data_IF_234953127730
#
_entry.id   IF_234953127730
#
_cell.length_a   1.000
_cell.length_b   1.000
_cell.length_c   1.000
_cell.angle_alpha   90.00
_cell.angle_beta   90.00
_cell.angle_gamma   90.00
#
_symmetry.space_group_name_H-M   'P 1'
#
loop_
_entity.id
_entity.type
_entity.pdbx_description
1 polymer ?
#
# COMPACT_ATOMS: atom_id res chain seq x y z
N UNK A 1 23.92 30.36 31.19
CA UNK A 1 23.98 28.75 30.63
C UNK A 1 23.19 29.12 29.40
N UNK A 2 23.26 28.29 27.88
CA UNK A 2 22.48 28.47 27.18
C UNK A 2 21.26 27.98 27.57
N UNK A 3 19.90 28.23 26.60
CA UNK A 3 18.99 27.64 27.05
C UNK A 3 18.68 26.09 26.61
N UNK A 4 17.45 25.59 26.97
CA UNK A 4 17.54 24.11 26.21
C UNK A 4 17.28 24.25 25.04
N UNK A 5 16.84 25.58 24.28
CA UNK A 5 16.68 25.77 22.95
C UNK A 5 17.60 25.92 22.14
N UNK A 6 19.04 26.53 22.11
CA UNK A 6 20.34 26.60 22.06
C UNK A 6 20.99 25.29 22.69
N UNK A 7 20.82 24.58 23.24
CA UNK A 7 21.82 23.58 23.25
C UNK A 7 21.07 22.62 22.12
N UNK A 8 19.85 22.49 22.06
CA UNK A 8 18.80 21.55 20.74
C UNK A 8 19.66 22.17 19.35
N UNK A 9 19.45 23.34 19.31
CA UNK A 9 20.14 23.93 18.28
C UNK A 9 21.48 23.49 17.60
N UNK A 10 22.40 23.83 18.84
CA UNK A 10 23.46 23.38 18.06
C UNK A 10 23.98 21.68 18.01
N UNK A 11 22.67 21.01 18.60
CA UNK A 11 22.91 19.30 18.45
C UNK A 11 22.59 19.51 16.79
N UNK A 12 21.29 19.90 16.11
CA UNK A 12 21.08 19.86 14.70
C UNK A 12 22.37 19.92 13.86
N UNK A 13 23.47 20.29 14.42
CA UNK A 13 24.67 20.37 13.25
C UNK A 13 25.51 19.60 13.62
N UNK A 14 25.52 18.30 14.23
CA UNK A 14 26.70 16.79 14.67
C UNK A 14 25.49 16.09 14.14
N UNK A 15 26.56 15.71 13.21
CA UNK A 15 26.46 13.96 12.32
C UNK A 15 26.74 12.93 13.27
N UNK A 16 25.97 12.85 13.90
CA UNK A 16 25.96 11.70 14.80
C UNK A 16 24.17 10.66 15.02
N UNK A 17 24.68 9.98 14.70
CA UNK A 17 23.18 9.01 14.16
C UNK A 17 22.45 8.58 15.57
N UNK A 18 22.44 9.25 16.57
CA UNK A 18 21.88 8.90 18.05
C UNK A 18 20.52 10.02 18.28
N UNK A 19 21.01 10.95 17.38
CA UNK A 19 20.01 11.93 17.36
C UNK A 19 18.75 11.30 17.23
N UNK A 20 17.84 10.56 17.28
CA UNK A 20 16.26 10.16 16.21
C UNK A 20 15.39 10.10 17.35
N UNK A 21 15.58 10.74 18.23
CA UNK A 21 14.60 11.09 19.60
C UNK A 21 14.22 12.40 20.14
N UNK A 22 13.80 13.07 19.22
CA UNK A 22 13.36 14.54 19.66
C UNK A 22 12.18 13.90 20.50
N UNK A 23 12.63 14.53 22.06
CA UNK A 23 11.33 14.40 23.09
C UNK A 23 10.38 15.63 22.19
N UNK A 24 9.04 15.03 21.74
CA UNK A 24 7.69 15.79 21.34
C UNK A 24 7.54 16.45 22.90
N UNK A 25 7.45 16.30 23.99
CA UNK A 25 7.31 17.50 25.26
C UNK A 25 7.75 18.65 24.88
N UNK A 26 9.02 19.01 24.33
CA UNK A 26 9.35 20.26 24.48
C UNK A 26 8.90 21.39 23.46
N UNK A 27 8.08 20.71 22.48
CA UNK A 27 7.33 21.10 21.16
C UNK A 27 6.04 21.63 21.37
N UNK A 28 5.23 20.93 22.72
CA UNK A 28 4.03 20.70 23.20
C UNK A 28 4.03 22.27 23.66
N UNK A 29 5.12 23.01 24.59
CA UNK A 29 5.11 24.07 25.60
C UNK A 29 5.92 25.60 24.76
N UNK A 30 5.27 26.81 24.76
CA UNK A 30 3.77 26.64 25.77
C UNK A 30 2.53 26.48 24.84
N UNK A 31 1.53 25.73 24.58
CA UNK A 31 0.45 25.49 24.02
C UNK A 31 1.05 25.09 22.31
N UNK A 32 1.66 24.33 22.40
CA UNK A 32 1.89 23.72 20.76
C UNK A 32 2.81 25.02 20.12
N UNK A 33 2.96 26.22 20.29
CA UNK A 33 3.64 27.08 19.87
C UNK A 33 5.01 26.83 19.10
N UNK A 34 5.66 26.11 19.03
CA UNK A 34 6.68 25.45 18.24
C UNK A 34 6.03 24.93 17.53
N UNK A 35 4.99 23.92 17.59
CA UNK A 35 4.56 23.22 16.36
C UNK A 35 3.90 24.41 15.24
N UNK A 36 3.39 25.04 15.65
CA UNK A 36 2.41 26.30 14.78
C UNK A 36 3.70 27.02 13.63
N UNK A 37 4.61 27.59 14.46
CA UNK A 37 5.76 27.95 14.28
C UNK A 37 6.46 26.85 12.69
N UNK A 38 6.83 25.81 13.22
CA UNK A 38 7.09 25.14 12.22
C UNK A 38 6.24 24.77 11.20
N UNK A 39 5.07 25.22 11.45
CA UNK A 39 4.39 24.73 9.97
C UNK A 39 4.56 26.05 9.39
N UNK A 40 4.57 26.75 9.67
CA UNK A 40 4.69 28.35 9.33
C UNK A 40 6.38 28.31 8.62
N UNK A 41 7.27 27.73 8.88
CA UNK A 41 8.41 27.57 8.10
C UNK A 41 8.36 26.91 7.22
N UNK A 42 7.39 25.46 6.98
CA UNK A 42 7.31 24.64 5.92
C UNK A 42 7.08 25.87 4.14
N UNK A 43 6.62 26.43 4.51
CA UNK A 43 6.78 27.73 3.55
C UNK A 43 7.74 28.44 3.02
N UNK A 44 8.83 28.57 4.41
CA UNK A 44 9.95 28.99 3.86
C UNK A 44 11.14 28.79 3.13
N UNK A 45 12.10 29.16 2.42
CA UNK A 45 13.27 28.30 1.52
C UNK A 45 13.64 27.18 2.07
N UNK A 46 14.16 26.63 1.01
CA UNK A 46 14.23 25.55 0.94
C UNK A 46 15.31 24.13 2.46
N UNK A 47 16.00 25.41 2.85
CA UNK A 47 16.81 24.54 3.71
C UNK A 47 16.23 24.94 5.51
N UNK A 48 15.14 25.74 5.20
CA UNK A 48 14.50 26.49 6.81
C UNK A 48 13.37 24.88 6.32
N UNK A 49 12.33 24.91 5.55
CA UNK A 49 11.67 23.91 5.25
C UNK A 49 11.85 22.68 5.31
N UNK A 50 12.87 22.33 4.65
CA UNK A 50 13.97 21.03 5.29
C UNK A 50 13.76 20.56 6.71
N UNK A 51 14.51 21.98 7.41
CA UNK A 51 14.89 21.57 9.06
C UNK A 51 13.00 21.55 9.74
N UNK A 52 12.42 22.01 9.13
CA UNK A 52 11.03 21.99 10.06
C UNK A 52 10.40 20.95 9.64
N UNK A 53 10.36 20.67 7.78
CA UNK A 53 9.54 18.70 8.04
C UNK A 53 10.23 18.07 8.37
N UNK A 54 11.88 17.73 8.74
CA UNK A 54 11.98 16.96 9.31
C UNK A 54 11.57 16.73 11.07
N UNK A 55 11.60 17.78 12.05
CA UNK A 55 11.20 17.75 12.94
C UNK A 55 9.99 17.17 12.95
N UNK A 56 8.94 18.22 12.28
CA UNK A 56 7.65 17.69 12.35
C UNK A 56 7.42 16.16 12.00
N UNK A 57 8.51 15.12 11.27
CA UNK A 57 8.16 13.90 11.16
C UNK A 57 8.82 13.27 12.07
N UNK A 58 9.94 13.69 12.93
CA UNK A 58 10.15 13.05 14.11
C UNK A 58 9.29 13.19 15.21
N UNK A 59 8.54 14.52 15.32
CA UNK A 59 7.43 14.29 16.60
C UNK A 59 6.16 13.88 16.20
N UNK A 60 5.93 14.32 15.05
CA UNK A 60 4.29 13.55 14.64
C UNK A 60 3.81 12.30 14.88
N UNK A 61 4.65 11.29 15.86
CA UNK A 61 4.15 10.33 16.38
C UNK A 61 3.98 9.85 17.65
N UNK A 62 3.92 11.96 18.12
CA UNK A 62 2.53 12.20 19.58
C UNK A 62 1.66 12.25 19.19
N UNK A 63 0.89 11.97 20.02
CA UNK A 63 -0.78 11.67 19.51
C UNK A 63 -1.41 13.31 19.54
N UNK A 64 -1.11 14.06 20.38
CA UNK A 64 -1.49 15.52 20.65
C UNK A 64 -0.72 16.37 19.52
N UNK A 65 0.41 16.56 19.11
CA UNK A 65 1.19 17.20 17.61
C UNK A 65 0.74 16.11 16.34
N UNK A 66 0.48 15.31 16.24
CA UNK A 66 -0.36 14.89 14.81
C UNK A 66 -2.03 15.17 14.71
N UNK A 67 -2.17 15.08 15.73
CA UNK A 67 -4.09 15.64 15.91
C UNK A 67 -3.77 17.09 15.48
N UNK A 68 -2.83 18.23 15.67
CA UNK A 68 -2.50 19.42 15.62
C UNK A 68 -2.36 19.79 13.96
N UNK A 69 -1.83 18.52 13.64
CA UNK A 69 -1.13 19.23 12.26
C UNK A 69 -2.18 18.53 11.53
N UNK A 70 -2.81 17.35 11.33
CA UNK A 70 -3.91 17.04 10.76
C UNK A 70 -5.54 17.58 10.68
N UNK A 71 -5.38 18.38 11.89
CA UNK A 71 -6.50 19.81 12.17
C UNK A 71 -6.37 20.60 10.96
N UNK A 72 -5.38 21.12 10.45
CA UNK A 72 -5.05 22.49 9.94
C UNK A 72 -4.95 21.97 8.24
N UNK A 73 -6.07 21.91 7.79
CA UNK A 73 -6.17 22.12 6.15
C UNK A 73 -5.07 23.18 5.61
N UNK A 74 -4.86 24.05 6.36
CA UNK A 74 -3.87 25.11 5.42
C UNK A 74 -2.77 24.40 5.34
N UNK A 75 -2.17 24.00 6.10
CA UNK A 75 -0.74 22.62 6.42
C UNK A 75 -0.76 21.52 5.29
N UNK A 76 -2.18 21.13 5.02
CA UNK A 76 -2.49 19.93 4.35
C UNK A 76 -2.20 20.54 2.68
N UNK A 77 -3.03 21.60 2.62
CA UNK A 77 -2.88 22.29 1.14
C UNK A 77 -1.52 22.70 0.88
N UNK A 78 -0.62 23.30 1.66
CA UNK A 78 0.61 23.67 1.34
C UNK A 78 1.44 22.65 1.12
N UNK A 79 1.00 21.35 1.85
CA UNK A 79 2.04 20.25 1.89
C UNK A 79 2.14 19.96 0.60
N UNK A 80 0.48 19.16 -0.15
CA UNK A 80 -0.17 18.98 -1.15
C UNK A 80 0.28 19.75 -2.58
N UNK A 81 0.27 21.05 -2.38
CA UNK A 81 0.86 22.20 -3.53
C UNK A 81 2.56 21.87 -3.73
N UNK A 82 3.10 21.58 -2.32
CA UNK A 82 4.60 21.59 -2.72
C UNK A 82 5.13 19.90 -3.17
N UNK A 83 4.29 19.10 -2.90
CA UNK A 83 4.75 17.70 -3.27
C UNK A 83 4.53 17.36 -4.81
N UNK A 84 3.54 18.14 -5.30
CA UNK A 84 2.76 18.28 -6.75
C UNK A 84 3.76 19.22 -7.58
N UNK A 85 4.92 19.87 -6.93
CA UNK A 85 5.73 20.77 -7.60
C UNK A 85 6.81 19.98 -7.74
N UNK A 86 6.97 19.59 -9.13
CA UNK A 86 8.23 19.12 -10.17
C UNK A 86 9.47 19.35 -9.20
N UNK A 87 9.82 20.94 -9.04
CA UNK A 87 11.25 21.51 -8.70
C UNK A 87 11.25 21.72 -6.66
N UNK A 88 10.32 20.92 -6.13
CA UNK A 88 10.30 20.79 -4.93
C UNK A 88 11.28 20.28 -4.63
N UNK A 89 12.42 20.27 -3.26
CA UNK A 89 13.40 19.83 -3.42
C UNK A 89 13.32 19.40 -1.71
N UNK A 90 11.83 19.26 -1.26
CA UNK A 90 11.77 18.33 0.32
C UNK A 90 10.03 17.54 -0.31
N UNK A 91 10.32 17.46 -1.62
CA UNK A 91 8.94 16.48 -1.87
C UNK A 91 8.69 15.04 -1.18
N UNK A 92 10.57 14.82 -0.82
CA UNK A 92 10.66 12.86 0.27
C UNK A 92 10.24 13.10 1.30
N UNK A 93 10.97 14.64 2.09
CA UNK A 93 10.19 14.70 3.25
C UNK A 93 9.03 15.01 3.31
N UNK A 94 8.35 15.63 2.42
CA UNK A 94 6.82 15.74 2.76
C UNK A 94 5.89 14.57 2.45
N UNK A 95 6.03 13.52 1.67
CA UNK A 95 5.78 12.36 1.59
C UNK A 95 5.94 11.60 2.73
N UNK A 96 6.84 11.77 3.83
CA UNK A 96 7.65 10.93 4.95
C UNK A 96 6.52 11.67 5.95
N UNK A 97 6.21 12.84 5.99
CA UNK A 97 5.31 13.79 7.11
C UNK A 97 3.66 13.34 6.66
N UNK A 98 3.09 13.46 4.96
CA UNK A 98 1.98 13.01 4.96
C UNK A 98 1.88 11.43 5.19
N UNK A 99 2.86 10.20 5.06
CA UNK A 99 2.66 9.27 5.54
C UNK A 99 2.34 8.83 6.81
N UNK A 100 2.82 9.81 8.52
CA UNK A 100 2.91 9.64 9.45
C UNK A 100 1.29 10.78 9.35
N UNK A 101 0.80 11.60 9.05
CA UNK A 101 -0.32 12.45 9.43
C UNK A 101 -1.49 11.22 8.86
N UNK A 102 -1.39 10.40 7.58
CA UNK A 102 -2.32 8.78 7.10
C UNK A 102 -3.06 8.29 8.53
N UNK A 103 -1.93 8.16 9.33
CA UNK A 103 -2.49 7.18 10.95
C UNK A 103 -3.55 7.74 11.44
N UNK A 104 -3.83 8.86 11.04
CA UNK A 104 -5.33 9.66 11.67
C UNK A 104 -6.46 9.42 10.36
N UNK A 105 -7.44 8.51 11.22
CA UNK A 105 -8.79 8.27 10.18
C UNK A 105 -8.69 9.63 9.43
N UNK A 106 -8.94 10.68 10.51
CA UNK A 106 -9.48 11.98 9.75
C UNK A 106 -8.53 12.67 8.51
N UNK A 107 -7.32 11.74 8.00
CA UNK A 107 -6.73 11.50 6.56
C UNK A 107 -7.13 11.27 5.12
N UNK A 108 -8.50 10.33 5.92
CA UNK A 108 -9.33 9.63 4.69
C UNK A 108 -9.85 10.99 3.95
N UNK A 109 -10.03 11.86 4.38
CA UNK A 109 -10.39 13.41 3.39
C UNK A 109 -9.59 14.03 2.15
N UNK A 110 -8.77 12.97 2.32
CA UNK A 110 -7.42 13.01 0.87
C UNK A 110 -8.28 12.37 -0.04
N UNK A 111 -8.75 11.40 -0.08
CA UNK A 111 -9.62 10.30 -0.75
C UNK A 111 -10.77 11.17 -1.78
N UNK A 112 -11.23 11.93 -1.13
CA UNK A 112 -12.32 13.02 -1.94
C UNK A 112 -11.94 14.38 -1.83
N UNK A 113 -11.01 14.85 -1.19
CA UNK A 113 -10.41 16.60 -1.81
C UNK A 113 -10.16 16.72 -2.89
N UNK A 114 -10.69 17.94 -3.48
CA UNK A 114 -10.58 18.56 -4.48
C UNK A 114 -9.65 19.29 -4.51
N UNK A 115 -8.64 19.40 -5.60
CA UNK A 115 -7.87 20.68 -5.36
C UNK A 115 -6.89 21.09 -6.44
N UNK A 116 -6.64 22.26 -6.49
CA UNK A 116 -5.73 22.84 -8.02
C UNK A 116 -5.20 21.73 -8.54
N UNK A 117 -5.09 21.83 -9.85
CA UNK A 117 -4.33 20.99 -10.77
C UNK A 117 -2.61 21.63 -10.66
N UNK A 118 -2.10 20.28 -10.71
CA UNK A 118 -0.55 20.83 -10.91
C UNK A 118 -0.26 20.70 -12.24
N UNK A 119 0.92 20.64 -12.73
CA UNK A 119 1.42 20.77 -14.04
C UNK A 119 1.10 19.41 -14.66
N UNK A 120 0.14 19.49 -15.75
CA UNK A 120 -0.24 18.40 -16.42
C UNK A 120 0.98 17.13 -17.03
N UNK A 121 1.96 17.67 -16.45
CA UNK A 121 3.27 16.58 -16.88
C UNK A 121 2.97 15.52 -15.28
N UNK A 122 3.00 16.12 -14.24
CA UNK A 122 2.08 15.74 -12.69
C UNK A 122 0.96 14.91 -12.72
N UNK A 123 0.12 15.90 -12.69
CA UNK A 123 -1.12 15.15 -13.48
C UNK A 123 -2.70 15.78 -13.80
N UNK A 124 -3.28 15.26 -13.93
CA UNK A 124 -4.51 16.17 -14.96
C UNK A 124 -5.87 15.26 -13.84
N UNK A 125 -6.05 15.15 -12.81
CA UNK A 125 -6.84 15.04 -11.95
C UNK A 125 -6.76 15.69 -10.74
N UNK A 126 -7.97 16.43 -10.18
CA UNK A 126 -8.86 17.55 -9.50
C UNK A 126 -8.77 16.70 -8.30
N UNK A 127 -8.70 15.76 -7.59
CA UNK A 127 -8.47 14.88 -6.63
C UNK A 127 -7.06 14.49 -5.87
N UNK A 128 -7.23 15.03 -4.98
CA UNK A 128 -5.66 15.43 -3.82
C UNK A 128 -5.19 13.63 -4.29
N UNK A 129 -5.74 12.72 -3.77
CA UNK A 129 -5.26 11.36 -3.79
C UNK A 129 -5.00 10.94 -5.37
N UNK A 130 -5.69 11.07 -6.42
CA UNK A 130 -5.40 10.85 -7.55
C UNK A 130 -3.71 11.33 -7.74
N UNK A 131 -3.58 13.24 -7.54
CA UNK A 131 -2.55 13.62 -7.77
C UNK A 131 -1.32 13.10 -7.47
N UNK A 132 -1.42 12.40 -5.91
CA UNK A 132 -0.37 12.05 -4.89
C UNK A 132 0.02 10.63 -5.59
N UNK A 133 -0.76 9.62 -6.04
CA UNK A 133 -0.66 8.44 -6.90
C UNK A 133 -0.07 8.77 -8.27
N UNK A 134 -0.67 9.86 -9.10
CA UNK A 134 0.73 10.36 -9.74
C UNK A 134 1.56 10.33 -9.62
N UNK A 135 2.23 10.92 -8.79
CA UNK A 135 3.29 11.14 -8.04
C UNK A 135 4.20 10.22 -8.04
N UNK A 136 3.57 9.03 -7.41
CA UNK A 136 4.41 8.04 -6.96
C UNK A 136 4.22 6.85 -8.02
N UNK A 137 3.57 6.62 -9.06
CA UNK A 137 3.66 6.16 -9.91
C UNK A 137 4.47 6.64 -11.31
N UNK A 138 4.53 8.02 -11.42
CA UNK A 138 5.69 8.67 -12.26
C UNK A 138 6.82 9.38 -11.76
N UNK A 139 6.83 9.66 -10.58
CA UNK A 139 8.01 9.99 -10.01
C UNK A 139 8.88 9.32 -9.84
N UNK A 140 8.84 7.50 -9.71
CA UNK A 140 9.85 6.40 -9.10
C UNK A 140 11.17 6.99 -10.08
N UNK A 141 12.31 6.80 -9.50
CA UNK A 141 13.52 7.28 -9.91
C UNK A 141 14.13 8.33 -10.52
N UNK A 142 13.08 9.64 -9.93
CA UNK A 142 13.26 10.92 -10.03
C UNK A 142 13.17 11.12 -11.27
N UNK A 143 12.11 10.80 -12.27
CA UNK A 143 11.42 10.96 -13.37
C UNK A 143 10.80 12.01 -13.44
N UNK A 144 10.46 12.34 -12.27
CA UNK A 144 9.39 13.70 -12.63
C UNK A 144 9.80 14.78 -11.39
N UNK A 145 10.49 14.53 -10.57
CA UNK A 145 11.30 15.60 -9.86
C UNK A 145 12.74 14.78 -9.69
N UNK A 146 13.63 15.99 -9.91
CA UNK A 146 15.19 14.87 -10.07
C UNK A 146 15.64 14.96 -8.59
N UNK A 147 14.92 15.74 -7.38
CA UNK A 147 15.63 15.49 -6.18
C UNK A 147 14.71 14.34 -5.26
N UNK A 148 13.73 14.09 -5.78
CA UNK A 148 12.46 13.18 -4.63
C UNK A 148 12.23 11.85 -5.32
N UNK A 149 12.22 10.67 -4.86
CA UNK A 149 11.48 9.58 -5.50
C UNK A 149 9.87 9.04 -5.17
N UNK A 150 9.65 10.12 -4.44
CA UNK A 150 8.45 9.81 -3.60
C UNK A 150 8.10 8.49 -2.95
N UNK A 151 9.01 7.79 -2.42
CA UNK A 151 8.75 6.27 -2.28
C UNK A 151 7.51 6.40 -1.08
N UNK A 152 8.09 7.13 -0.08
CA UNK A 152 7.03 7.49 1.32
C UNK A 152 5.51 7.30 0.90
N UNK A 153 5.39 7.72 -0.31
CA UNK A 153 3.97 7.73 -0.82
C UNK A 153 3.12 6.61 -0.64
N UNK A 154 3.98 5.16 -0.67
CA UNK A 154 3.57 4.12 -0.69
C UNK A 154 2.90 3.44 0.85
N UNK A 155 3.43 4.61 1.97
CA UNK A 155 3.30 4.01 3.49
C UNK A 155 1.52 5.07 3.39
N UNK A 156 1.65 5.83 2.83
CA UNK A 156 0.20 6.87 2.67
C UNK A 156 -0.92 6.09 1.99
N UNK A 157 -0.54 5.40 0.71
CA UNK A 157 -1.42 4.50 -0.07
C UNK A 157 -1.65 3.40 0.97
N UNK A 158 -0.91 2.87 1.57
CA UNK A 158 -1.15 1.77 2.11
C UNK A 158 -2.20 2.08 3.72
N UNK A 159 -1.71 3.24 4.09
CA UNK A 159 -2.50 3.58 5.48
C UNK A 159 -4.10 4.08 5.02
N UNK A 160 -4.19 4.48 4.12
CA UNK A 160 -5.58 5.12 3.89
C UNK A 160 -6.46 3.90 2.69
N UNK A 161 -5.79 2.89 2.54
CA UNK A 161 -6.36 1.43 2.44
C UNK A 161 -7.15 0.89 3.39
N UNK A 162 -6.67 0.91 4.36
CA UNK A 162 -7.17 0.38 6.22
C UNK A 162 -8.75 0.74 5.88
N UNK A 163 -9.13 1.75 5.51
CA UNK A 163 -10.70 2.32 5.20
C UNK A 163 -11.34 1.69 4.05
N UNK A 164 -12.62 1.38 4.39
CA UNK A 164 -13.86 1.00 3.58
C UNK A 164 -13.60 2.08 2.26
N UNK A 165 -13.78 3.25 2.35
CA UNK A 165 -13.68 4.13 1.26
C UNK A 165 -12.05 4.64 0.57
N UNK A 166 -11.24 3.86 1.32
CA UNK A 166 -10.12 3.63 0.29
C UNK A 166 -9.87 2.77 -0.11
N UNK A 167 -10.20 1.44 0.46
CA UNK A 167 -10.14 0.32 -0.69
C UNK A 167 -11.36 0.51 -1.73
N UNK A 168 -12.38 1.08 -1.34
CA UNK A 168 -13.41 1.36 -2.96
C UNK A 168 -12.53 2.28 -3.67
N UNK A 169 -11.97 3.39 -3.39
CA UNK A 169 -10.92 4.05 -4.36
C UNK A 169 -9.76 3.32 -5.27
N UNK A 170 -8.97 2.36 -4.60
CA UNK A 170 -8.02 1.46 -5.40
C UNK A 170 -9.17 0.26 -6.26
N UNK A 171 -10.28 0.18 -6.31
CA UNK A 171 -10.74 -0.85 -6.66
C UNK A 171 -11.88 -0.29 -7.75
N UNK A 172 -12.06 0.84 -7.97
CA UNK A 172 -13.09 1.68 -8.99
C UNK A 172 -11.99 2.54 -9.63
N UNK A 173 -12.82 2.66 -10.94
CA UNK A 173 -12.32 2.95 -12.41
C UNK A 173 -11.99 4.40 -12.19
N UNK A 174 -11.12 5.24 -12.44
CA UNK A 174 -11.27 6.69 -12.36
C UNK A 174 -11.53 7.36 -13.45
N UNK A 175 -12.34 8.28 -13.32
CA UNK A 175 -12.13 8.82 -14.77
C UNK A 175 -11.60 9.85 -14.99
N UNK A 176 -10.27 10.35 -14.77
CA UNK A 176 -9.18 11.21 -15.35
C UNK A 176 -8.19 10.29 -15.95
N UNK A 177 -7.90 8.91 -15.97
CA UNK A 177 -7.11 8.65 -16.90
C UNK A 177 -8.03 7.23 -16.99
N UNK A 178 -9.03 6.03 -16.80
CA UNK A 178 -9.56 5.70 -17.32
C UNK A 178 -9.35 4.26 -16.49
N UNK A 179 -8.56 3.99 -15.60
CA UNK A 179 -7.58 3.02 -14.96
C UNK A 179 -8.31 2.55 -13.27
N UNK A 180 -7.96 1.28 -13.01
CA UNK A 180 -8.12 1.51 -11.69
C UNK A 180 -7.24 1.13 -10.66
N UNK A 181 -7.28 2.06 -10.13
CA UNK A 181 -5.55 2.71 -9.35
C UNK A 181 -4.80 1.69 -9.06
N UNK A 182 -4.84 0.72 -8.37
CA UNK A 182 -4.50 -0.86 -7.64
C UNK A 182 -3.55 -1.14 -8.74
N UNK A 183 -3.77 -1.29 -10.16
CA UNK A 183 -3.02 -2.02 -11.24
C UNK A 183 -2.19 -0.89 -11.77
N UNK A 184 -1.97 0.25 -11.40
CA UNK A 184 -0.48 1.11 -11.46
C UNK A 184 0.10 0.44 -10.07
N UNK A 185 -0.34 -0.01 -9.17
CA UNK A 185 0.65 -0.67 -8.08
C UNK A 185 1.54 -1.45 -8.52
N UNK A 186 0.95 -2.59 -9.08
CA UNK A 186 1.25 -4.02 -8.97
C UNK A 186 2.51 -3.94 -9.17
N UNK A 187 3.02 -3.29 -10.45
CA UNK A 187 4.20 -3.26 -10.97
C UNK A 187 5.99 -2.87 -9.70
N UNK A 188 5.23 -2.51 -8.74
CA UNK A 188 6.47 -2.25 -7.77
C UNK A 188 6.41 -3.08 -6.70
N UNK A 189 5.64 -4.24 -7.00
CA UNK A 189 6.00 -5.48 -5.91
C UNK A 189 7.93 -5.81 -5.87
N UNK A 190 8.39 -5.85 -7.53
CA UNK A 190 9.37 -6.65 -7.76
C UNK A 190 10.55 -5.01 -7.72
N UNK A 191 10.19 -3.97 -7.24
CA UNK A 191 10.71 -2.29 -7.27
C UNK A 191 11.99 -2.76 -6.32
N UNK A 192 13.04 -2.01 -6.80
CA UNK A 192 14.21 -2.06 -6.07
C UNK A 192 14.00 -0.78 -4.62
N UNK A 193 13.31 -0.33 -4.44
CA UNK A 193 12.99 0.38 -3.53
C UNK A 193 11.93 -0.65 -2.36
N UNK A 194 12.67 -1.02 -1.18
CA UNK A 194 12.20 -1.63 0.03
C UNK A 194 10.79 -1.14 0.62
N UNK A 195 10.99 0.43 0.77
CA UNK A 195 9.46 0.79 0.99
C UNK A 195 8.57 1.04 0.17
N UNK A 196 8.71 1.23 -1.01
CA UNK A 196 7.56 0.70 -2.44
C UNK A 196 7.29 -0.24 -2.29
N UNK A 197 7.39 -1.46 -2.03
CA UNK A 197 7.54 -2.68 -1.89
C UNK A 197 6.38 -3.37 -1.13
N UNK A 198 7.06 -3.04 0.17
CA UNK A 198 6.72 -3.04 1.67
C UNK A 198 4.92 -2.35 1.89
N UNK A 199 4.68 -1.13 1.22
CA UNK A 199 3.17 -0.01 1.09
C UNK A 199 2.78 -0.89 -0.08
N UNK A 200 3.30 -1.44 -1.40
CA UNK A 200 2.17 -1.85 -2.19
C UNK A 200 1.78 -3.12 -1.84
N UNK A 201 2.43 -4.32 -1.43
CA UNK A 201 2.19 -5.28 -0.80
C UNK A 201 1.36 -5.04 0.29
N UNK A 202 1.40 -4.64 1.21
CA UNK A 202 0.01 -3.84 2.36
C UNK A 202 -1.32 -3.63 1.76
N UNK A 203 -0.88 -2.31 0.27
CA UNK A 203 -2.32 -1.80 -0.54
C UNK A 203 -3.09 -2.79 -0.80
N UNK A 204 -2.29 -3.65 -1.44
CA UNK A 204 -3.06 -5.01 -2.35
C UNK A 204 -3.39 -5.98 -0.98
N UNK A 205 -2.91 -6.33 0.00
CA UNK A 205 -3.09 -6.94 1.04
C UNK A 205 -4.60 -6.81 1.42
N UNK A 206 -4.45 -4.98 1.79
CA UNK A 206 -6.10 -4.62 2.14
C UNK A 206 -6.95 -4.71 1.03
N UNK A 207 -6.79 -4.35 -0.24
CA UNK A 207 -7.71 -4.26 -0.97
C UNK A 207 -8.84 -5.49 -1.26
N UNK A 208 -7.70 -6.79 -0.99
CA UNK A 208 -8.00 -8.09 -0.76
C UNK A 208 -9.18 -8.16 0.07
N UNK A 209 -9.38 -7.75 1.57
CA UNK A 209 -10.45 -7.70 2.02
C UNK A 209 -12.25 -7.42 1.52
N UNK A 210 -12.21 -7.13 0.11
CA UNK A 210 -13.46 -6.78 -0.79
C UNK A 210 -13.85 -8.02 -1.23
N UNK A 211 -14.10 -9.13 -1.20
CA UNK A 211 -14.44 -10.50 -1.96
C UNK A 211 -15.12 -10.50 -2.57
N UNK A 212 -15.75 -9.41 -2.36
CA UNK A 212 -16.98 -9.20 -3.89
C UNK A 212 -15.84 -8.93 -5.18
N UNK A 213 -15.03 -8.14 -4.59
CA UNK A 213 -13.77 -8.03 -5.92
C UNK A 213 -13.02 -8.59 -6.09
N UNK A 214 -12.76 -9.71 -5.84
CA UNK A 214 -11.50 -10.82 -5.91
C UNK A 214 -12.08 -11.07 -7.82
N UNK A 215 -13.02 -11.15 -8.44
CA UNK A 215 -13.28 -11.88 -9.98
C UNK A 215 -12.12 -10.59 -10.16
N UNK A 216 -12.93 -9.38 -10.25
CA UNK A 216 -11.88 -8.26 -10.91
C UNK A 216 -10.28 -8.54 -10.61
N UNK A 217 -9.81 -8.98 -9.23
CA UNK A 217 -8.40 -8.76 -8.85
C UNK A 217 -8.33 -9.78 -9.59
N UNK A 218 -8.78 -11.11 -9.92
CA UNK A 218 -8.05 -11.95 -10.36
C UNK A 218 -8.17 -12.27 -11.75
N UNK A 219 -8.96 -11.59 -12.52
CA UNK A 219 -9.34 -11.23 -14.12
C UNK A 219 -8.12 -10.84 -14.76
N UNK A 220 -8.01 -11.53 -15.98
CA UNK A 220 -6.86 -10.93 -16.75
C UNK A 220 -6.72 -9.40 -17.66
N UNK A 221 -6.30 -8.70 -17.97
CA UNK A 221 -5.72 -7.26 -18.15
C UNK A 221 -6.80 -7.03 -19.28
N UNK A 222 -6.90 -8.28 -20.08
CA UNK A 222 -8.18 -7.92 -21.50
C UNK A 222 -9.45 -8.59 -21.26
N UNK A 223 -9.46 -8.84 -19.87
CA UNK A 223 -10.62 -9.66 -19.41
C UNK A 223 -11.77 -8.07 -18.84
N UNK A 224 -12.90 -8.49 -18.54
CA UNK A 224 -13.83 -7.28 -17.80
C UNK A 224 -14.86 -7.43 -17.01
N UNK A 225 -14.88 -6.83 -15.97
CA UNK A 225 -15.67 -7.37 -14.91
C UNK A 225 -16.31 -5.85 -14.41
N UNK A 226 -17.81 -5.85 -14.42
CA UNK A 226 -18.54 -5.14 -14.34
C UNK A 226 -18.41 -3.98 -15.27
N UNK A 227 -17.85 -3.87 -16.71
CA UNK A 227 -17.39 -2.76 -17.37
C UNK A 227 -15.94 -2.44 -17.15
N UNK A 228 -15.13 -2.54 -16.29
CA UNK A 228 -13.78 -2.65 -15.62
C UNK A 228 -12.96 -3.40 -16.14
N UNK A 229 -11.88 -3.12 -17.05
CA UNK A 229 -10.63 -4.19 -17.39
C UNK A 229 -10.11 -5.16 -15.91
N UNK A 230 -9.93 -6.17 -16.15
CA UNK A 230 -9.19 -7.02 -14.99
C UNK A 230 -8.45 -6.43 -14.38
N UNK A 231 -7.66 -6.75 -13.29
CA UNK A 231 -6.51 -6.29 -12.52
C UNK A 231 -5.08 -6.65 -12.59
N UNK A 232 -5.25 -8.46 -13.13
CA UNK A 232 -4.36 -8.92 -13.71
C UNK A 232 -3.10 -9.01 -12.50
N UNK A 233 -3.76 -9.16 -10.98
CA UNK A 233 -2.72 -9.05 -10.00
C UNK A 233 -1.95 -10.59 -9.44
N UNK A 234 -2.30 -11.33 -10.13
CA UNK A 234 -1.20 -12.97 -9.42
C UNK A 234 0.24 -12.55 -9.59
N UNK A 235 0.52 -12.52 -11.13
CA UNK A 235 2.18 -12.21 -11.49
C UNK A 235 3.04 -11.68 -10.33
N UNK A 236 1.76 -10.47 -10.08
CA UNK A 236 2.90 -9.54 -9.17
C UNK A 236 2.85 -9.81 -7.52
N UNK A 237 2.20 -10.61 -7.43
CA UNK A 237 1.95 -11.10 -6.07
C UNK A 237 2.94 -12.40 -5.54
N UNK A 238 2.87 -13.30 -7.04
CA UNK A 238 3.71 -14.85 -6.80
C UNK A 238 4.77 -14.38 -7.82
N UNK A 239 5.44 -12.95 -8.17
CA UNK A 239 6.65 -13.11 -8.28
C UNK A 239 8.08 -12.79 -7.07
N UNK A 240 7.36 -12.13 -6.11
CA UNK A 240 8.19 -11.85 -5.26
C UNK A 240 8.41 -12.60 -4.36
N UNK A 241 7.58 -14.32 -4.50
CA UNK A 241 7.79 -15.62 -3.51
C UNK A 241 8.49 -16.25 -4.64
N UNK A 242 8.72 -16.05 -5.78
CA UNK A 242 9.63 -16.71 -6.46
C UNK A 242 11.08 -16.74 -6.33
N UNK A 243 11.41 -17.83 -6.52
CA UNK A 243 13.10 -18.18 -6.82
C UNK A 243 13.66 -18.03 -8.53
N UNK A 244 14.61 -18.46 -8.62
CA UNK A 244 15.42 -19.15 -9.69
C UNK A 244 14.82 -20.83 -9.96
N UNK A 245 14.24 -21.20 -9.55
CA UNK A 245 13.53 -22.69 -9.24
C UNK A 245 12.73 -23.45 -10.83
N UNK A 246 13.26 -24.37 -10.92
CA UNK A 246 12.88 -25.15 -12.26
C UNK A 246 11.55 -25.82 -11.73
N UNK A 247 10.92 -25.75 -12.52
CA UNK A 247 9.62 -26.93 -12.43
C UNK A 247 9.83 -27.96 -13.40
N UNK A 248 9.01 -29.27 -12.68
CA UNK A 248 8.69 -30.17 -14.11
C UNK A 248 7.85 -29.93 -14.88
N UNK A 249 7.54 -30.05 -16.52
CA UNK A 249 7.24 -29.68 -17.56
C UNK A 249 5.38 -30.12 -17.04
N UNK A 250 5.08 -30.45 -16.56
CA UNK A 250 3.42 -31.13 -16.08
C UNK A 250 2.94 -29.23 -15.18
N UNK A 251 4.09 -29.24 -14.08
CA UNK A 251 3.70 -28.32 -13.11
C UNK A 251 3.73 -26.68 -13.99
N UNK A 252 5.10 -26.58 -14.79
CA UNK A 252 4.85 -25.31 -15.19
C UNK A 252 3.99 -24.96 -16.87
N UNK A 253 3.67 -26.11 -17.47
CA UNK A 253 2.57 -26.03 -18.36
C UNK A 253 1.21 -25.12 -17.99
N UNK A 254 0.83 -25.41 -16.65
CA UNK A 254 -0.58 -24.29 -16.16
C UNK A 254 0.16 -22.94 -15.80
N UNK A 255 1.29 -23.10 -15.29
CA UNK A 255 1.76 -22.06 -14.55
C UNK A 255 1.59 -20.35 -15.51
N UNK A 256 1.45 -19.47 -14.25
CA UNK A 256 1.62 -18.24 -15.50
C UNK A 256 2.68 -17.74 -15.99
N UNK A 257 2.28 -17.39 -17.18
CA UNK A 257 3.74 -17.43 -18.18
C UNK A 257 4.59 -16.47 -17.78
N UNK A 258 4.51 -15.25 -17.09
CA UNK A 258 5.31 -14.52 -16.04
C UNK A 258 6.35 -15.63 -15.12
N UNK A 259 5.70 -16.39 -14.82
CA UNK A 259 6.46 -17.45 -13.75
C UNK A 259 7.44 -18.84 -14.01
N UNK A 260 6.75 -19.14 -15.65
CA UNK A 260 7.63 -20.25 -16.79
C UNK A 260 8.89 -19.89 -16.90
N UNK A 261 9.13 -19.07 -16.94
CA UNK A 261 11.10 -19.00 -17.43
C UNK A 261 11.55 -18.12 -16.63
N UNK A 262 11.86 -17.61 -15.37
CA UNK A 262 12.44 -16.93 -15.08
C UNK A 262 13.97 -16.88 -14.64
N UNK A 263 14.90 -15.98 -14.97
CA UNK A 263 15.93 -15.70 -15.17
C UNK A 263 16.95 -16.11 -13.81
N UNK A 264 17.92 -16.86 -14.21
CA UNK A 264 19.01 -17.51 -12.90
C UNK A 264 18.98 -16.62 -11.92
N UNK A 265 19.21 -15.58 -11.99
CA UNK A 265 19.43 -14.46 -11.00
C UNK A 265 17.82 -13.40 -10.15
N UNK A 266 16.54 -14.65 -10.68
CA UNK A 266 15.91 -14.73 -9.96
C UNK A 266 15.82 -14.64 -8.52
N UNK A 267 15.64 -13.37 -7.38
CA UNK A 267 15.35 -14.10 -6.34
C UNK A 267 14.08 -13.51 -5.72
N UNK A 268 13.72 -14.51 -4.34
CA UNK A 268 12.44 -14.23 -3.40
C UNK A 268 12.98 -12.96 -2.46
N UNK A 269 11.50 -11.87 -2.35
CA UNK A 269 11.79 -10.63 -1.61
C UNK A 269 12.61 -11.09 -0.72
N UNK A 270 13.96 -9.87 -0.34
CA UNK A 270 14.39 -10.67 1.31
C UNK A 270 13.80 -10.32 2.07
N UNK A 271 12.72 -9.33 2.15
CA UNK A 271 11.98 -8.99 3.49
C UNK A 271 11.02 -10.04 4.06
N UNK A 272 11.18 -10.68 5.18
CA UNK A 272 10.13 -11.97 5.38
C UNK A 272 8.93 -11.61 5.35
N UNK A 273 8.41 -9.80 6.00
CA UNK A 273 7.39 -9.50 6.42
C UNK A 273 6.48 -9.06 4.76
N UNK A 274 7.08 -9.21 3.11
CA UNK A 274 7.06 -8.71 2.80
C UNK A 274 6.03 -9.94 2.18
N UNK A 275 7.27 -10.95 2.13
CA UNK A 275 6.88 -12.29 1.77
C UNK A 275 5.48 -12.70 2.11
N UNK A 276 5.64 -12.38 3.43
CA UNK A 276 4.39 -13.09 4.79
C UNK A 276 3.09 -12.24 3.98
N UNK A 277 3.08 -11.10 3.97
CA UNK A 277 1.84 -9.91 3.33
C UNK A 277 1.51 -10.74 2.23
N UNK A 278 1.90 -11.12 0.79
CA UNK A 278 1.94 -11.81 -0.42
C UNK A 278 1.00 -13.33 -0.18
N UNK A 279 1.88 -13.49 1.35
CA UNK A 279 1.16 -15.19 1.18
C UNK A 279 -0.25 -15.25 1.90
N UNK A 280 -0.74 -14.08 2.72
CA UNK A 280 -1.70 -13.48 3.28
C UNK A 280 -3.15 -13.08 2.25
N UNK A 281 -2.04 -12.22 1.35
CA UNK A 281 -2.93 -11.77 0.41
C UNK A 281 -3.51 -13.29 -0.76
N UNK A 282 -2.58 -14.20 -0.76
CA UNK A 282 -3.17 -15.43 -1.19
C UNK A 282 -4.58 -16.02 -1.03
N UNK A 283 -4.15 -16.10 0.97
CA UNK A 283 -5.06 -16.68 1.24
C UNK A 283 -6.62 -15.67 1.26
N UNK A 284 -5.93 -14.44 1.16
CA UNK A 284 -7.73 -13.51 1.33
C UNK A 284 -8.28 -14.22 -0.06
N UNK A 285 -7.45 -14.13 -1.40
CA UNK A 285 -8.24 -14.64 -2.29
C UNK A 285 -8.53 -15.91 -2.14
N UNK A 286 -8.51 -16.92 -1.47
CA UNK A 286 -8.67 -18.26 -1.50
C UNK A 286 -10.37 -18.40 -0.96
N UNK A 287 -10.87 -16.93 -0.95
CA UNK A 287 -12.19 -16.96 0.51
C UNK A 287 -13.43 -17.40 -0.75
N UNK A 288 -13.33 -17.30 -1.37
CA UNK A 288 -14.51 -17.80 -2.57
C UNK A 288 -13.54 -19.20 -3.44
N UNK A 289 -14.90 -20.08 -4.25
CA UNK A 289 -14.93 -20.66 -4.61
C UNK A 289 -13.83 -20.95 -5.90
N UNK A 290 -13.91 -20.02 -6.69
CA UNK A 290 -13.56 -19.83 -7.52
C UNK A 290 -12.37 -18.81 -7.80
N UNK A 291 -11.95 -18.28 -6.48
CA UNK A 291 -10.71 -18.12 -6.19
C UNK A 291 -9.94 -19.02 -5.95
N UNK A 292 -10.26 -20.30 -5.44
CA UNK A 292 -8.99 -21.35 -4.91
C UNK A 292 -8.90 -21.77 -6.30
N UNK A 293 -10.33 -22.14 -7.16
CA UNK A 293 -10.14 -22.45 -8.36
C UNK A 293 -9.17 -22.57 -9.55
N UNK A 294 -9.05 -21.02 -9.68
CA UNK A 294 -7.94 -19.97 -10.11
C UNK A 294 -6.42 -19.88 -9.81
N UNK A 295 -6.33 -19.73 -8.48
CA UNK A 295 -4.86 -20.31 -8.07
C UNK A 295 -4.38 -21.58 -8.27
N UNK A 296 -5.53 -22.97 -7.80
CA UNK A 296 -5.22 -24.81 -8.03
C UNK A 296 -4.83 -24.61 -9.74
N UNK A 297 -5.70 -23.67 -10.76
CA UNK A 297 -5.26 -23.81 -12.10
C UNK A 297 -4.35 -22.98 -12.53
N UNK A 298 -3.85 -22.19 -11.77
CA UNK A 298 -2.24 -21.52 -12.21
C UNK A 298 -1.20 -22.13 -11.39
N UNK A 299 -1.10 -23.29 -10.80
CA UNK A 299 -0.04 -24.15 -10.30
C UNK A 299 0.30 -23.51 -9.29
N UNK A 300 -0.21 -22.65 -7.86
CA UNK A 300 0.08 -21.54 -7.06
C UNK A 300 0.98 -22.65 -5.86
N UNK A 301 0.56 -23.86 -6.00
CA UNK A 301 0.64 -24.86 -5.00
C UNK A 301 2.27 -25.34 -5.27
N UNK A 302 2.64 -25.38 -6.24
CA UNK A 302 4.38 -25.78 -6.46
C UNK A 302 5.11 -24.48 -6.19
N UNK A 303 4.93 -23.57 -5.93
CA UNK A 303 5.47 -21.85 -6.29
C UNK A 303 5.74 -21.98 -4.30
N UNK A 304 4.44 -22.22 -4.15
CA UNK A 304 4.34 -22.11 -2.33
C UNK A 304 4.95 -23.25 -1.55
N UNK A 305 5.13 -24.72 -2.45
CA UNK A 305 6.33 -25.59 -1.64
C UNK A 305 7.49 -24.85 -1.80
N UNK A 306 7.89 -24.68 -3.53
CA UNK A 306 9.36 -23.99 -3.18
C UNK A 306 9.93 -23.18 -2.20
N UNK A 307 9.39 -22.05 -1.81
CA UNK A 307 8.70 -20.98 -0.98
C UNK A 307 9.37 -21.48 0.03
N UNK A 308 8.16 -22.61 0.73
CA UNK A 308 8.39 -23.20 2.08
C UNK A 308 9.27 -23.53 2.20
N UNK A 309 10.53 -24.41 1.43
CA UNK A 309 11.67 -25.19 1.70
C UNK A 309 12.80 -23.97 1.31
N UNK A 310 12.92 -23.25 1.01
CA UNK A 310 13.66 -21.96 0.63
C UNK A 310 13.78 -20.92 1.78
N UNK A 311 12.88 -21.05 2.48
CA UNK A 311 13.04 -19.76 3.64
C UNK A 311 12.95 -20.53 4.94
N UNK A 312 13.91 -19.59 5.39
CA UNK A 312 14.27 -20.24 7.20
C UNK A 312 13.10 -19.74 8.39
N UNK A 313 12.51 -18.23 7.58
CA UNK A 313 11.53 -17.74 8.27
C UNK A 313 10.35 -18.52 8.93
N UNK A 314 10.32 -18.73 10.22
CA UNK A 314 9.07 -19.48 10.81
C UNK A 314 7.80 -18.70 10.32
N UNK A 315 7.61 -17.69 10.36
CA UNK A 315 6.15 -16.70 10.13
C UNK A 315 6.09 -16.71 8.62
N UNK A 316 6.69 -17.05 7.79
CA UNK A 316 6.22 -17.36 6.55
C UNK A 316 6.48 -18.41 6.00
N UNK A 317 6.85 -19.39 6.65
CA UNK A 317 6.76 -21.39 7.06
C UNK A 317 5.14 -21.04 6.94
N UNK A 318 4.72 -20.79 8.01
CA UNK A 318 3.38 -20.61 8.81
C UNK A 318 2.35 -20.19 7.81
N UNK A 319 2.50 -19.12 7.24
CA UNK A 319 1.54 -18.75 6.27
C UNK A 319 1.61 -19.30 4.58
N UNK A 320 2.76 -20.25 4.50
CA UNK A 320 2.81 -21.28 3.21
C UNK A 320 1.91 -22.33 3.71
N UNK A 321 2.15 -22.77 4.77
CA UNK A 321 1.23 -24.08 5.55
C UNK A 321 -0.31 -24.15 5.38
N UNK A 322 -0.65 -22.81 5.63
CA UNK A 322 -1.69 -22.12 6.02
C UNK A 322 -2.66 -21.88 4.65
N UNK A 323 -2.05 -21.59 3.87
CA UNK A 323 -2.69 -21.52 2.03
C UNK A 323 -3.13 -22.66 1.71
N UNK A 324 -1.69 -23.18 1.66
CA UNK A 324 -1.42 -25.11 1.20
C UNK A 324 -2.80 -25.59 1.78
N UNK A 325 -3.30 -25.41 2.80
CA UNK A 325 -4.20 -26.33 3.52
C UNK A 325 -5.34 -25.89 3.10
N UNK A 326 -5.45 -24.61 2.50
CA UNK A 326 -6.70 -24.41 2.21
C UNK A 326 -6.73 -24.59 0.33
N UNK A 327 -5.76 -24.34 0.24
CA UNK A 327 -5.58 -25.30 -1.50
C UNK A 327 -6.16 -26.78 -1.52
N UNK A 328 -5.41 -27.44 -0.75
CA UNK A 328 -5.58 -28.76 -0.64
C UNK A 328 -6.99 -29.44 -0.67
N UNK A 329 -7.60 -28.49 0.39
CA UNK A 329 -9.45 -29.07 0.42
C UNK A 329 -9.71 -29.40 -0.49
N UNK A 330 -10.19 -30.44 -0.74
CA UNK A 330 -12.15 -30.55 -1.32
C UNK A 330 -12.49 -30.06 -1.17
N UNK A 331 -13.44 -29.33 -2.52
CA UNK A 331 -14.62 -27.99 -2.51
C UNK A 331 -15.49 -29.43 -2.21
N UNK A 332 -16.05 -29.00 -0.92
CA UNK A 332 -16.95 -29.91 -0.64
C UNK A 332 -18.42 -29.40 -0.89
N UNK A 333 -19.18 -30.59 -1.66
CA UNK A 333 -20.48 -30.45 -2.50
C UNK A 333 -21.56 -30.06 -1.10
N UNK A 334 -21.37 -28.09 -1.12
CA UNK A 334 -22.92 -27.94 -0.27
C UNK A 334 -24.21 -29.17 -0.61
N UNK A 335 -24.94 -29.63 0.22
CA UNK A 335 -25.91 -30.64 0.38
C UNK A 335 -26.94 -29.32 -0.25
N UNK A 336 -27.53 -30.03 -1.28
CA UNK A 336 -28.40 -29.21 -2.17
C UNK A 336 -29.72 -29.40 -0.71
N UNK A 337 -29.48 -28.07 -0.63
CA UNK A 337 -31.34 -27.98 0.09
C UNK A 337 -32.07 -28.20 -0.84
N UNK A 338 -32.84 -29.52 -0.24
CA UNK A 338 -34.24 -29.75 -1.23
C UNK A 338 -34.85 -28.69 -0.39
N UNK A 339 -35.50 -27.98 -1.24
CA UNK A 339 -36.90 -27.38 -0.97
C UNK A 339 -37.65 -28.52 -0.48
N UNK A 340 -38.04 -28.82 1.11
CA UNK A 340 -39.27 -29.65 1.64
C UNK A 340 -40.21 -28.73 1.43
N UNK A 341 -41.65 -29.00 0.36
CA UNK A 341 -42.53 -28.45 0.02
C UNK A 341 -43.61 -28.60 1.52
N UNK A 342 -43.67 -27.42 1.93
CA UNK A 342 -44.67 -27.75 2.80
C UNK A 342 -46.00 -27.48 2.62
N UNK A 343 -46.67 -28.61 1.91
CA UNK A 343 -47.98 -28.43 1.80
C UNK A 343 -48.40 -30.02 2.10
N UNK A 344 -48.02 -30.90 3.07
CA UNK A 344 -48.47 -32.11 3.13
C UNK A 344 -49.13 -31.92 4.70
N UNK A 345 -49.43 -31.24 5.40
CA UNK A 345 -49.69 -30.86 7.02
C UNK A 345 -51.13 -30.09 7.56
N UNK A 346 -51.98 -30.47 6.61
CA UNK A 346 -53.14 -29.71 7.11
C UNK A 346 -54.36 -30.96 6.97
N UNK A 347 -54.05 -32.07 7.36
CA UNK A 347 -55.24 -33.06 7.51
C UNK A 347 -55.64 -33.77 9.11
N UNK A 348 -56.29 -33.61 9.28
CA UNK A 348 -56.61 -34.19 11.15
C UNK A 348 -56.48 -34.09 12.31
N UNK A 349 -56.84 -33.05 12.82
CA UNK A 349 -57.15 -33.31 14.30
C UNK A 349 -58.99 -32.95 14.73
N UNK A 350 -59.48 -33.81 14.88
CA UNK A 350 -60.90 -34.16 15.44
C UNK A 350 -61.45 -33.23 16.59
#
# INVERSE_FOLDING_TARGET
MPTELEELLEFLHHGNTQIRQLDPAVFKKPQLVPVRDLKLLVKDYTPIAKNALTILINISHDTEILENLVADDELIETLLRKITDPKEQTADEIAMLLSNLAKKDDMEKLINLKRALPVKTVSTSPYALDQLLDCFVKGADGSLNKHANFDYVAYLLADLSKHKVGRDYFLSKRDYDGVVPISKLTVFTEHKSHIRRRGVASTIKNVAFEVDKHPLLLADDTETVDGVPGVNILPYILLPLAGSEEFPEEESANMLPDLQLLPPDKARDSDNDILTTHLETLLLLTTTKEGREKLRQVQVYPLIRETHTHVEDEGVREACDRLVQVLMRDEEERPKVEEVDEEEKIEEIF
#
